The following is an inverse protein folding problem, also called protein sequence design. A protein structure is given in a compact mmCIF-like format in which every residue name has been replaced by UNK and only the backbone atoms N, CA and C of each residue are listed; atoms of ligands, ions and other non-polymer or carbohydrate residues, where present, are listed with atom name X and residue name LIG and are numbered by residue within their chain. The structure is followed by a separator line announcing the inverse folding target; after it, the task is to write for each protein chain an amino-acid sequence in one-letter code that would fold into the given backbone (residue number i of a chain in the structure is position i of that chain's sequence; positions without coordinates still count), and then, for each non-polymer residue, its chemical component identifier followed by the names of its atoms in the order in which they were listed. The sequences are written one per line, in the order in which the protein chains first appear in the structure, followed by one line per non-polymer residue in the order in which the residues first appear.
data_IF_333790297094
#
_entry.id   IF_333790297094
#
_cell.length_a   1.000
_cell.length_b   1.000
_cell.length_c   1.000
_cell.angle_alpha   90.00
_cell.angle_beta   90.00
_cell.angle_gamma   90.00
#
_symmetry.space_group_name_H-M   'P 1'
#
loop_
_entity.id
_entity.type
_entity.pdbx_description
1 polymer ?
#
# COMPACT_ATOMS: atom_id res chain seq x y z
N UNK A 1 -22.11 -7.03 -6.06
CA UNK A 1 -22.30 -5.89 -7.05
C UNK A 1 -23.24 -5.22 -6.64
N UNK A 2 -24.18 -4.65 -5.48
CA UNK A 2 -25.06 -3.81 -5.69
C UNK A 2 -24.79 -2.50 -4.96
N UNK A 3 -24.37 -1.60 -5.52
CA UNK A 3 -23.51 -0.28 -4.75
C UNK A 3 -24.79 0.70 -4.12
N UNK A 4 -24.14 1.24 -2.93
CA UNK A 4 -25.41 1.88 -2.11
C UNK A 4 -25.46 3.01 -3.31
N UNK A 5 -26.08 2.37 -4.29
CA UNK A 5 -26.64 3.66 -5.15
C UNK A 5 -28.61 3.78 -4.81
N UNK A 6 -28.82 4.65 -4.86
CA UNK A 6 -29.99 5.90 -5.03
C UNK A 6 -30.76 4.33 -5.36
N UNK A 7 -31.95 3.79 -4.28
CA UNK A 7 -32.56 2.47 -4.87
C UNK A 7 -34.00 3.51 -5.54
N UNK A 8 -34.34 3.76 -6.99
CA UNK A 8 -35.48 4.05 -7.33
C UNK A 8 -36.06 5.20 -7.13
N UNK A 9 -35.87 5.68 -5.59
CA UNK A 9 -36.34 6.99 -5.09
C UNK A 9 -35.03 7.89 -5.03
N UNK A 10 -35.00 9.35 -5.59
CA UNK A 10 -33.53 10.18 -4.79
C UNK A 10 -34.79 10.26 -3.41
N UNK A 11 -34.09 9.93 -2.63
CA UNK A 11 -34.46 10.25 -0.70
C UNK A 11 -33.91 11.72 -0.69
N UNK A 12 -34.94 13.04 -0.52
CA UNK A 12 -34.69 14.32 -0.12
C UNK A 12 -34.43 14.26 1.28
N UNK A 13 -33.44 15.29 1.33
CA UNK A 13 -33.46 15.68 3.02
C UNK A 13 -35.02 15.98 3.58
N UNK A 14 -35.02 15.87 4.82
CA UNK A 14 -36.34 16.13 5.35
C UNK A 14 -36.46 17.00 6.41
N UNK A 15 -37.11 17.93 6.86
CA UNK A 15 -36.95 19.23 7.43
C UNK A 15 -36.83 19.32 8.76
N UNK A 16 -37.04 18.33 9.18
CA UNK A 16 -37.46 18.40 10.88
C UNK A 16 -36.88 16.75 10.96
N UNK A 17 -35.97 16.56 11.91
CA UNK A 17 -35.63 15.45 12.46
C UNK A 17 -35.21 14.31 11.59
N UNK A 18 -34.63 13.00 12.03
CA UNK A 18 -34.22 12.07 11.16
C UNK A 18 -35.55 11.43 11.13
N UNK A 19 -35.64 10.71 9.95
CA UNK A 19 -36.87 9.62 9.23
C UNK A 19 -36.58 8.38 9.20
N UNK A 20 -37.56 7.33 9.46
CA UNK A 20 -37.07 6.00 8.98
C UNK A 20 -38.24 5.94 7.44
N UNK A 21 -38.19 5.26 6.79
CA UNK A 21 -38.90 4.21 6.09
C UNK A 21 -38.70 3.71 5.52
N UNK A 22 -39.43 2.54 5.41
CA UNK A 22 -39.49 1.26 4.66
C UNK A 22 -39.64 1.19 2.46
N UNK A 23 -38.54 1.00 2.27
CA UNK A 23 -38.63 0.99 1.01
C UNK A 23 -38.85 -0.21 0.11
N UNK A 24 -38.43 -0.72 -1.49
CA UNK A 24 -38.90 -1.41 -1.53
C UNK A 24 -38.29 -3.16 -1.75
N UNK A 25 -38.63 -3.72 -1.36
CA UNK A 25 -37.58 -5.39 -0.76
C UNK A 25 -38.06 -5.23 0.80
N UNK A 26 -38.68 -4.63 1.69
CA UNK A 26 -38.37 -4.52 3.12
C UNK A 26 -37.29 -4.18 3.43
N UNK A 27 -36.38 -3.34 2.81
CA UNK A 27 -35.17 -2.25 3.26
C UNK A 27 -35.36 -1.08 4.57
N UNK A 28 -35.20 -0.64 5.40
CA UNK A 28 -35.00 0.44 5.84
C UNK A 28 -34.07 1.20 5.30
N UNK A 29 -34.85 2.54 5.53
CA UNK A 29 -34.17 3.98 5.29
C UNK A 29 -33.49 4.50 6.39
N UNK A 30 -32.62 4.97 6.70
CA UNK A 30 -32.86 6.43 7.69
C UNK A 30 -32.21 7.46 6.61
N UNK A 31 -33.06 8.61 6.91
CA UNK A 31 -32.83 10.14 5.98
C UNK A 31 -32.86 11.26 6.82
N UNK A 32 -31.82 11.83 7.20
CA UNK A 32 -31.22 13.41 7.42
C UNK A 32 -31.87 14.17 6.83
N UNK A 33 -31.54 15.48 7.55
CA UNK A 33 -31.69 16.99 6.93
C UNK A 33 -30.43 17.72 6.38
N UNK A 34 -30.56 19.08 6.67
CA UNK A 34 -29.17 19.14 6.37
C UNK A 34 -28.51 20.04 7.22
N UNK A 35 -29.00 19.69 8.49
CA UNK A 35 -27.41 19.85 9.43
C UNK A 35 -27.44 18.47 10.43
N UNK A 36 -26.69 19.18 11.66
CA UNK A 36 -26.44 17.44 12.20
C UNK A 36 -27.57 16.62 12.57
N UNK A 37 -27.13 15.78 11.93
CA UNK A 37 -27.59 14.63 12.75
C UNK A 37 -27.10 12.90 13.34
N UNK A 38 -27.64 12.30 14.33
CA UNK A 38 -27.58 11.32 14.87
C UNK A 38 -28.70 10.74 14.13
N UNK A 39 -27.76 9.36 14.17
CA UNK A 39 -28.80 7.81 13.75
C UNK A 39 -28.95 6.54 14.63
N UNK A 40 -29.73 6.89 15.96
CA UNK A 40 -29.53 5.84 16.97
C UNK A 40 -30.27 4.36 16.50
N UNK A 41 -30.75 3.96 15.63
CA UNK A 41 -31.45 3.30 14.89
C UNK A 41 -30.89 2.59 13.80
N UNK A 42 -31.20 1.46 13.51
CA UNK A 42 -30.67 0.52 12.67
C UNK A 42 -31.01 0.51 11.24
N UNK A 43 -30.91 1.23 10.21
CA UNK A 43 -31.17 1.24 8.26
C UNK A 43 -30.43 0.51 7.86
N UNK A 44 -30.76 -0.42 6.92
CA UNK A 44 -29.90 -0.83 5.36
C UNK A 44 -29.32 0.11 4.81
N UNK A 45 -29.69 1.49 4.69
CA UNK A 45 -29.47 2.86 4.06
C UNK A 45 -29.37 3.70 4.89
N UNK A 46 -28.71 4.78 5.10
CA UNK A 46 -28.62 5.96 6.39
C UNK A 46 -27.98 6.79 4.90
N UNK A 47 -28.78 8.28 5.26
CA UNK A 47 -28.19 9.53 4.31
C UNK A 47 -28.17 10.60 5.06
N UNK A 48 -26.88 11.17 4.94
CA UNK A 48 -26.94 12.29 6.23
C UNK A 48 -27.26 13.75 5.56
N UNK A 49 -27.21 13.93 4.40
CA UNK A 49 -27.07 14.84 2.95
C UNK A 49 -25.90 16.26 3.48
N UNK A 50 -26.54 16.95 4.94
CA UNK A 50 -25.76 18.10 5.17
C UNK A 50 -25.54 18.18 6.80
N UNK A 51 -24.35 18.65 7.13
CA UNK A 51 -23.89 18.69 8.27
C UNK A 51 -23.66 17.68 9.12
N UNK A 52 -22.57 17.76 10.13
CA UNK A 52 -21.50 16.78 10.70
C UNK A 52 -22.48 15.84 11.34
N UNK A 53 -22.82 14.41 10.36
CA UNK A 53 -23.03 13.73 10.64
C UNK A 53 -22.50 12.46 11.82
N UNK A 54 -23.68 11.66 12.47
CA UNK A 54 -23.17 10.68 13.18
C UNK A 54 -24.00 9.37 13.27
N UNK A 55 -23.63 8.54 12.30
CA UNK A 55 -23.89 7.16 12.59
C UNK A 55 -23.29 6.05 12.97
N UNK A 56 -23.71 4.97 13.82
CA UNK A 56 -23.13 4.03 14.64
C UNK A 56 -24.16 2.88 13.63
N UNK A 57 -23.49 1.64 13.51
CA UNK A 57 -24.56 0.76 12.71
C UNK A 57 -24.29 -0.62 12.12
N UNK A 58 -25.09 -0.80 10.99
CA UNK A 58 -24.67 -1.71 9.52
C UNK A 58 -24.71 -1.21 8.61
N UNK A 59 -24.97 -1.64 7.34
CA UNK A 59 -25.06 -1.75 6.46
C UNK A 59 -24.52 -0.39 5.14
N UNK A 60 -25.08 0.52 4.83
CA UNK A 60 -24.52 1.88 3.78
C UNK A 60 -24.77 2.83 4.66
N UNK A 61 -23.94 3.70 4.76
CA UNK A 61 -24.07 5.07 5.23
C UNK A 61 -23.36 5.82 4.22
N UNK A 62 -24.21 7.11 3.91
CA UNK A 62 -23.83 8.54 3.10
C UNK A 62 -23.87 9.58 3.60
N UNK A 63 -22.94 9.93 4.54
CA UNK A 63 -22.97 11.11 5.36
C UNK A 63 -23.19 12.30 4.33
N UNK A 64 -22.79 13.09 3.73
CA UNK A 64 -22.87 13.95 2.46
C UNK A 64 -21.69 15.33 2.53
N UNK A 65 -22.48 16.52 3.02
CA UNK A 65 -21.34 17.57 3.01
C UNK A 65 -21.44 17.49 4.70
N UNK A 66 -20.18 18.03 5.61
CA UNK A 66 -19.99 18.33 6.58
C UNK A 66 -19.01 17.31 6.57
N UNK A 67 -18.40 17.33 8.08
CA UNK A 67 -17.51 16.36 8.81
C UNK A 67 -17.97 15.18 9.56
N UNK A 68 -18.14 14.38 9.16
CA UNK A 68 -19.20 12.85 9.55
C UNK A 68 -18.21 12.10 10.50
N UNK A 69 -19.04 11.41 11.71
CA UNK A 69 -18.49 10.22 11.73
C UNK A 69 -19.40 8.93 11.34
N UNK A 70 -18.62 8.16 11.07
CA UNK A 70 -19.59 7.02 11.12
C UNK A 70 -18.86 5.57 11.35
N UNK A 71 -19.41 4.76 12.28
CA UNK A 71 -18.69 3.45 12.48
C UNK A 71 -19.65 2.19 12.21
N UNK A 72 -19.24 1.22 12.06
CA UNK A 72 -19.58 -0.42 11.46
C UNK A 72 -19.71 -1.43 12.80
N UNK A 73 -20.99 -1.53 13.29
CA UNK A 73 -21.21 -2.90 14.27
C UNK A 73 -20.00 -3.92 14.23
N UNK A 74 -19.57 -4.58 14.90
CA UNK A 74 -18.35 -5.73 14.72
C UNK A 74 -19.38 -7.10 13.77
N UNK A 75 -20.67 -7.00 14.00
CA UNK A 75 -21.38 -7.91 12.85
C UNK A 75 -21.86 -8.45 11.90
N UNK A 76 -21.36 -7.46 10.77
CA UNK A 76 -21.38 -7.57 9.66
C UNK A 76 -20.31 -6.38 9.04
N UNK A 77 -19.83 -7.01 7.77
CA UNK A 77 -19.15 -6.15 6.92
C UNK A 77 -20.75 -4.67 6.36
N UNK A 78 -19.80 -3.82 6.30
CA UNK A 78 -20.89 -2.85 5.51
C UNK A 78 -19.98 -1.57 4.39
N UNK A 79 -20.50 -0.28 4.32
CA UNK A 79 -19.96 0.62 3.25
C UNK A 79 -20.17 1.91 3.96
N UNK A 80 -19.52 2.77 4.51
CA UNK A 80 -19.00 4.27 4.87
C UNK A 80 -19.08 4.61 3.62
N UNK A 81 -19.61 5.85 2.99
CA UNK A 81 -19.13 6.88 2.15
C UNK A 81 -18.72 8.36 3.23
N UNK A 82 -18.38 8.96 3.52
CA UNK A 82 -18.35 10.09 3.88
C UNK A 82 -18.48 11.56 3.29
N UNK A 83 -18.10 11.37 1.77
CA UNK A 83 -18.38 12.32 0.29
C UNK A 83 -17.40 13.80 0.90
N UNK A 84 -18.11 14.99 1.80
CA UNK A 84 -17.50 16.27 1.22
C UNK A 84 -17.31 16.57 2.62
N UNK A 85 -15.87 16.87 2.65
CA UNK A 85 -15.91 17.15 4.92
C UNK A 85 -14.28 16.55 5.17
N UNK A 86 -13.95 16.57 6.11
CA UNK A 86 -13.05 16.08 6.65
C UNK A 86 -13.64 14.49 7.70
N UNK A 87 -13.75 13.88 6.76
CA UNK A 87 -14.46 12.39 7.64
C UNK A 87 -13.67 11.59 8.59
N UNK A 88 -14.30 11.15 9.49
CA UNK A 88 -13.74 10.21 10.49
C UNK A 88 -14.64 8.41 10.48
N UNK A 89 -13.83 7.55 9.71
CA UNK A 89 -14.72 6.40 9.31
C UNK A 89 -14.00 5.59 10.21
N UNK A 90 -14.94 4.57 10.43
CA UNK A 90 -14.55 2.81 11.34
C UNK A 90 -15.02 1.93 10.83
N UNK A 91 -14.54 0.73 10.35
CA UNK A 91 -14.94 -0.29 9.53
C UNK A 91 -15.45 -0.94 10.71
N UNK A 92 -15.82 -2.29 10.60
CA UNK A 92 -15.87 -3.42 11.31
C UNK A 92 -14.60 -4.53 10.90
N UNK A 93 -15.14 -5.44 11.91
CA UNK A 93 -14.06 -6.40 11.51
C UNK A 93 -14.23 -7.50 10.63
N UNK A 94 -15.52 -7.16 9.42
CA UNK A 94 -16.01 -8.10 8.37
C UNK A 94 -15.79 -6.71 7.00
N UNK A 95 -15.18 -7.81 6.26
CA UNK A 95 -14.69 -7.00 4.56
C UNK A 95 -15.53 -5.45 4.29
N UNK A 96 -15.12 -4.52 4.40
CA UNK A 96 -15.59 -3.48 4.67
C UNK A 96 -15.04 -2.42 3.15
N UNK A 97 -16.65 -1.66 2.72
CA UNK A 97 -16.20 -0.57 2.11
C UNK A 97 -16.07 0.92 2.33
N UNK A 98 -14.82 1.33 2.57
CA UNK A 98 -15.02 2.63 3.24
C UNK A 98 -14.29 3.85 2.27
N UNK A 99 -14.65 4.71 2.46
CA UNK A 99 -14.78 5.71 1.53
C UNK A 99 -14.63 7.36 2.33
N UNK A 100 -13.74 7.93 2.05
CA UNK A 100 -13.62 9.22 2.60
C UNK A 100 -14.43 10.17 1.76
N UNK A 101 -13.93 10.35 0.66
CA UNK A 101 -14.27 11.33 0.07
C UNK A 101 -13.20 13.02 -0.81
N UNK A 102 -14.16 14.00 -0.37
CA UNK A 102 -13.36 15.02 -0.73
C UNK A 102 -13.16 16.12 1.18
N UNK A 103 -11.78 16.19 1.03
CA UNK A 103 -11.60 16.63 2.32
C UNK A 103 -10.10 15.68 2.85
N UNK A 104 -9.30 15.99 4.31
CA UNK A 104 -8.64 15.24 4.90
C UNK A 104 -9.21 14.08 5.47
N UNK A 105 -9.43 12.90 5.14
CA UNK A 105 -10.54 11.88 5.95
C UNK A 105 -9.11 11.31 6.80
N UNK A 106 -9.91 10.64 7.56
CA UNK A 106 -9.40 9.52 8.46
C UNK A 106 -9.96 8.18 8.59
N UNK A 107 -10.03 7.21 7.75
CA UNK A 107 -10.37 5.73 7.66
C UNK A 107 -9.17 4.80 8.32
N UNK A 108 -10.56 3.87 9.43
CA UNK A 108 -9.62 2.57 9.69
C UNK A 108 -10.85 1.65 9.48
N UNK A 109 -10.36 0.50 8.71
CA UNK A 109 -10.67 -0.70 8.23
C UNK A 109 -11.27 -1.48 8.72
N UNK A 110 -10.73 -1.85 10.56
CA UNK A 110 -11.25 -2.03 11.74
C UNK A 110 -10.37 -2.72 12.66
N UNK A 111 -10.82 -2.91 13.52
CA UNK A 111 -10.26 -3.22 15.36
C UNK A 111 -9.67 -4.98 15.15
N UNK A 112 -10.93 -5.68 15.25
CA UNK A 112 -10.59 -7.06 15.37
C UNK A 112 -10.96 -8.27 14.44
N UNK A 113 -9.97 -9.15 14.28
CA UNK A 113 -9.50 -10.27 14.11
C UNK A 113 -10.35 -11.49 13.41
N UNK A 114 -10.20 -11.65 12.15
CA UNK A 114 -10.19 -12.88 11.82
C UNK A 114 -9.60 -12.59 10.56
N UNK A 115 -8.91 -14.03 10.04
CA UNK A 115 -7.78 -14.27 8.79
C UNK A 115 -8.32 -14.05 7.59
N UNK A 116 -9.84 -13.72 7.33
CA UNK A 116 -10.48 -14.72 6.29
C UNK A 116 -11.04 -12.89 5.10
N UNK A 117 -10.76 -11.41 5.70
CA UNK A 117 -11.28 -10.94 5.24
C UNK A 117 -10.20 -9.34 4.63
N UNK A 118 -10.75 -9.03 3.42
CA UNK A 118 -9.88 -8.10 2.27
C UNK A 118 -10.87 -6.56 2.67
N UNK A 119 -10.04 -5.68 2.94
CA UNK A 119 -10.98 -4.54 3.48
C UNK A 119 -10.77 -3.60 2.12
N UNK A 120 -11.55 -3.33 1.15
CA UNK A 120 -11.30 -2.58 0.04
C UNK A 120 -11.09 -0.94 0.48
N UNK A 121 -10.54 -0.03 0.81
CA UNK A 121 -10.27 1.07 1.44
C UNK A 121 -10.05 2.04 -0.36
N UNK A 122 -10.99 2.93 -1.37
CA UNK A 122 -10.76 3.49 -2.63
C UNK A 122 -11.58 4.69 -2.75
N UNK A 123 -10.02 5.55 -2.83
CA UNK A 123 -10.68 6.59 -3.57
C UNK A 123 -9.86 7.87 -4.58
N UNK A 124 -9.92 8.36 -5.89
CA UNK A 124 -9.48 8.69 -7.10
C UNK A 124 -9.61 9.73 -7.44
N UNK A 125 -10.33 10.21 -6.70
CA UNK A 125 -10.66 11.90 -6.73
C UNK A 125 -10.54 13.17 -5.59
N UNK A 126 -9.81 12.94 -4.65
CA UNK A 126 -9.70 14.36 -3.96
C UNK A 126 -8.31 14.75 -3.88
N UNK A 127 -7.79 15.66 -3.46
CA UNK A 127 -6.68 16.41 -3.71
C UNK A 127 -6.29 16.80 -2.35
N UNK A 128 -6.50 15.83 -1.24
CA UNK A 128 -6.61 16.10 0.03
C UNK A 128 -5.51 14.99 0.31
N UNK A 129 -5.13 15.28 2.09
CA UNK A 129 -4.26 14.51 2.61
C UNK A 129 -5.10 13.28 3.66
N UNK A 130 -5.25 12.19 2.96
CA UNK A 130 -5.96 11.07 3.71
C UNK A 130 -4.52 9.92 4.83
N UNK A 131 -5.42 9.56 5.53
CA UNK A 131 -5.27 8.94 6.91
C UNK A 131 -5.52 7.67 6.47
N UNK A 132 -5.24 6.64 6.48
CA UNK A 132 -5.83 5.72 6.31
C UNK A 132 -4.92 3.97 6.80
N UNK A 133 -5.80 3.44 7.67
CA UNK A 133 -5.42 2.22 8.22
C UNK A 133 -5.75 1.19 8.15
N UNK A 134 -5.37 0.53 7.38
CA UNK A 134 -5.98 -0.88 6.80
C UNK A 134 -6.57 -1.96 8.01
N UNK A 135 -5.96 -1.84 9.40
CA UNK A 135 -6.28 -2.75 10.20
C UNK A 135 -5.70 -4.28 10.08
N UNK A 136 -6.05 -5.30 10.57
CA UNK A 136 -6.18 -6.75 10.47
C UNK A 136 -6.89 -7.27 9.03
N UNK A 137 -5.51 -8.11 8.43
CA UNK A 137 -5.71 -8.79 6.92
C UNK A 137 -5.36 -8.53 5.94
N UNK A 138 -5.80 -8.76 4.59
CA UNK A 138 -5.17 -8.41 3.66
C UNK A 138 -6.25 -7.21 3.25
N UNK A 139 -5.41 -5.84 3.38
CA UNK A 139 -6.27 -4.91 2.73
C UNK A 139 -5.80 -4.27 0.98
N UNK A 140 -6.76 -3.68 0.90
CA UNK A 140 -6.58 -2.89 -0.50
C UNK A 140 -6.66 -1.68 -0.26
N UNK A 141 -5.86 -0.80 0.00
CA UNK A 141 -5.60 0.51 0.40
C UNK A 141 -5.18 1.14 -1.18
N UNK A 142 -5.80 2.62 -1.17
CA UNK A 142 -5.73 3.32 -2.08
C UNK A 142 -5.68 5.10 -1.55
N UNK A 143 -4.81 5.74 -1.63
CA UNK A 143 -4.80 6.64 -1.59
C UNK A 143 -5.77 7.68 -2.78
N UNK A 144 -5.67 8.86 -2.56
CA UNK A 144 -6.34 9.41 -3.97
C UNK A 144 -5.29 10.51 -4.58
N UNK A 145 -5.32 12.04 -4.77
CA UNK A 145 -4.47 12.81 -5.08
C UNK A 145 -4.53 13.58 -4.03
N UNK A 146 -3.37 13.73 -3.35
CA UNK A 146 -2.76 14.37 -2.48
C UNK A 146 -1.30 14.30 -1.49
N UNK A 147 -1.11 14.11 0.17
CA UNK A 147 -0.44 13.95 0.67
C UNK A 147 -0.65 12.74 1.61
N UNK A 148 -0.60 11.03 0.93
CA UNK A 148 -1.59 10.55 1.68
C UNK A 148 -0.16 9.70 2.74
N UNK A 149 -1.05 9.26 3.91
CA UNK A 149 -0.10 8.31 4.65
C UNK A 149 -1.50 7.19 4.71
N UNK A 150 -0.56 5.96 4.60
CA UNK A 150 -1.48 4.58 4.47
C UNK A 150 -0.12 3.57 4.84
N UNK A 151 -1.03 2.97 6.40
CA UNK A 151 -1.03 1.79 6.90
C UNK A 151 -1.62 0.56 6.45
N UNK A 152 -0.61 -0.39 5.76
CA UNK A 152 -1.64 -1.57 5.64
C UNK A 152 -2.21 -2.67 6.83
N UNK A 153 -1.46 -2.25 8.41
CA UNK A 153 -1.55 -2.83 9.55
C UNK A 153 -0.99 -4.33 9.89
N UNK A 154 -1.74 -5.01 10.20
CA UNK A 154 -1.43 -6.42 10.65
C UNK A 154 -2.05 -7.34 9.64
N UNK A 155 -1.03 -8.16 8.67
CA UNK A 155 -1.96 -9.38 8.51
C UNK A 155 -1.23 -10.88 8.88
N UNK A 156 -1.89 -11.82 8.13
CA UNK A 156 -1.62 -13.11 9.01
C UNK A 156 -0.64 -13.79 8.49
N UNK A 157 0.55 -13.54 9.71
CA UNK A 157 2.09 -14.31 9.71
C UNK A 157 1.52 -15.60 8.20
N UNK A 158 0.55 -16.43 8.21
CA UNK A 158 1.17 -17.72 7.84
C UNK A 158 0.54 -17.88 6.94
N UNK A 159 0.22 -17.15 5.89
CA UNK A 159 -0.87 -17.41 4.48
C UNK A 159 -0.05 -16.57 2.87
N UNK A 160 1.06 -16.05 3.47
CA UNK A 160 1.60 -14.77 2.35
C UNK A 160 0.91 -14.24 1.91
N UNK A 161 -0.25 -13.58 2.93
CA UNK A 161 -1.57 -12.55 2.82
C UNK A 161 -0.81 -10.92 3.21
N UNK A 162 -0.52 -10.00 2.02
CA UNK A 162 -0.08 -9.11 2.90
C UNK A 162 -1.27 -8.14 1.87
N UNK A 163 -1.26 -6.88 2.28
CA UNK A 163 -1.66 -5.54 1.92
C UNK A 163 -1.42 -5.18 0.16
N UNK A 164 -2.75 -4.58 -0.76
CA UNK A 164 -2.00 -4.05 -1.76
C UNK A 164 -2.24 -2.46 -1.56
N UNK A 165 -0.81 -1.65 -1.38
CA UNK A 165 -0.63 -0.30 -1.39
C UNK A 165 -0.65 0.37 -2.06
N UNK A 166 -1.33 1.54 -2.53
CA UNK A 166 -1.07 2.57 -3.94
C UNK A 166 -1.37 3.93 -2.92
N UNK A 167 -0.17 5.16 -2.87
CA UNK A 167 -0.55 6.21 -2.79
C UNK A 167 -1.29 7.20 -3.65
N UNK A 168 -1.22 6.86 -5.11
CA UNK A 168 -2.08 7.76 -6.34
C UNK A 168 -1.36 8.98 -6.84
N UNK A 169 -1.72 9.84 -7.08
CA UNK A 169 -1.30 11.22 -6.87
C UNK A 169 -0.47 12.31 -6.05
N UNK A 170 0.83 12.47 -5.69
CA UNK A 170 1.42 13.63 -5.04
C UNK A 170 2.11 13.20 -4.04
N UNK A 171 2.39 13.45 -2.88
CA UNK A 171 4.09 12.86 -2.05
C UNK A 171 3.26 12.04 -1.07
N UNK A 172 2.88 10.43 -1.01
CA UNK A 172 2.78 9.88 -0.55
C UNK A 172 3.49 8.88 0.89
N UNK A 173 2.96 8.47 1.80
CA UNK A 173 3.96 7.57 2.66
C UNK A 173 3.00 6.10 2.68
N UNK A 174 3.55 5.01 2.70
CA UNK A 174 3.40 3.89 2.71
C UNK A 174 3.79 2.90 3.66
N UNK A 175 2.93 2.20 4.78
CA UNK A 175 3.56 1.54 5.87
C UNK A 175 2.96 -0.26 5.52
N UNK A 176 3.92 -1.56 5.09
CA UNK A 176 3.12 -2.50 4.81
C UNK A 176 2.24 -3.00 6.24
N UNK A 177 3.62 -3.26 7.38
CA UNK A 177 3.48 -3.73 8.50
C UNK A 177 3.79 -5.28 8.23
N UNK A 178 2.88 -6.48 8.60
CA UNK A 178 3.07 -7.96 8.74
C UNK A 178 2.23 -8.39 7.22
N UNK A 179 3.10 -9.18 6.58
CA UNK A 179 2.32 -9.98 5.46
C UNK A 179 3.73 -9.71 4.48
N UNK A 180 2.70 -10.34 3.62
CA UNK A 180 3.40 -9.98 2.20
C UNK A 180 2.78 -8.88 1.46
N UNK A 181 3.39 -7.76 1.66
CA UNK A 181 2.99 -6.51 0.89
C UNK A 181 2.96 -6.38 -0.51
N UNK A 182 2.48 -5.51 -1.01
CA UNK A 182 2.79 -4.93 -2.29
C UNK A 182 2.34 -3.31 -2.42
N UNK A 183 3.48 -2.45 -2.77
CA UNK A 183 3.59 -1.26 -2.53
C UNK A 183 3.60 -1.02 -4.80
N UNK A 184 2.58 0.03 -4.91
CA UNK A 184 2.65 0.69 -6.24
C UNK A 184 4.04 1.66 -5.79
N UNK A 185 4.69 1.82 -7.26
CA UNK A 185 5.55 3.15 -7.26
C UNK A 185 5.49 4.04 -7.71
N UNK A 186 5.63 5.33 -7.51
CA UNK A 186 5.33 6.03 -7.94
C UNK A 186 6.82 6.86 -7.98
N UNK A 187 7.27 7.79 -8.67
CA UNK A 187 8.62 8.78 -8.34
C UNK A 187 7.62 9.95 -7.97
N UNK A 188 6.79 10.45 -7.97
CA UNK A 188 6.15 11.81 -7.31
C UNK A 188 6.33 11.50 -5.89
N UNK A 189 6.28 10.17 -4.99
CA UNK A 189 6.93 10.23 -3.47
C UNK A 189 7.78 10.81 -3.33
N UNK A 190 8.97 10.81 -4.06
CA UNK A 190 10.17 11.09 -3.71
C UNK A 190 10.69 12.44 -3.74
N UNK A 191 9.91 12.79 -4.96
CA UNK A 191 10.62 14.52 -5.85
C UNK A 191 10.37 15.56 -4.49
N UNK A 192 11.25 16.43 -4.26
CA UNK A 192 11.05 17.44 -3.60
C UNK A 192 10.86 17.23 -2.11
N UNK A 193 10.96 15.98 -1.45
CA UNK A 193 11.05 15.65 -0.21
C UNK A 193 11.79 15.62 0.65
N UNK A 194 12.09 16.10 2.09
CA UNK A 194 12.86 16.33 2.87
C UNK A 194 11.79 16.23 4.28
N UNK A 195 11.18 15.90 4.41
CA UNK A 195 10.30 15.90 5.70
C UNK A 195 9.25 14.62 5.55
N UNK A 196 9.23 13.50 6.62
CA UNK A 196 8.40 13.02 6.51
C UNK A 196 7.51 13.51 8.08
N UNK A 197 6.64 13.66 8.52
CA UNK A 197 6.44 14.80 9.67
C UNK A 197 5.73 13.52 10.37
N UNK A 198 5.49 12.31 10.70
CA UNK A 198 5.12 11.65 11.05
C UNK A 198 5.74 10.61 12.09
N UNK A 199 6.66 10.12 11.80
CA UNK A 199 8.11 9.39 13.26
C UNK A 199 8.33 10.56 14.19
N UNK A 200 8.38 10.80 15.23
CA UNK A 200 8.77 11.51 16.60
C UNK A 200 10.47 11.41 16.34
N UNK A 201 10.92 11.06 15.88
CA UNK A 201 12.15 10.86 15.77
C UNK A 201 13.28 10.87 14.61
N UNK A 202 13.01 11.42 13.44
CA UNK A 202 14.18 11.49 12.65
C UNK A 202 13.44 13.19 11.74
N UNK A 203 15.24 13.47 11.62
CA UNK A 203 15.04 14.59 9.98
C UNK A 203 14.85 13.74 9.01
N UNK A 204 14.83 12.32 8.66
CA UNK A 204 15.06 11.62 7.57
C UNK A 204 14.06 10.50 7.42
N UNK A 205 12.77 10.35 6.74
CA UNK A 205 11.60 9.32 7.22
C UNK A 205 11.76 8.04 5.51
N UNK A 206 11.62 7.19 5.87
CA UNK A 206 11.34 6.37 5.02
C UNK A 206 10.08 6.12 4.66
N UNK A 207 9.72 6.24 2.76
CA UNK A 207 8.65 6.53 2.58
C UNK A 207 7.87 5.55 2.29
N UNK A 208 8.82 4.44 1.55
CA UNK A 208 7.89 3.04 1.61
C UNK A 208 8.58 1.92 2.97
N UNK A 209 8.22 1.39 3.94
CA UNK A 209 8.33 1.05 4.66
C UNK A 209 8.02 -0.83 4.81
N UNK A 210 8.46 -1.55 4.56
CA UNK A 210 7.34 -3.19 3.60
C UNK A 210 7.06 -3.72 5.16
N UNK A 211 8.05 -3.81 5.82
CA UNK A 211 7.55 -4.60 7.00
C UNK A 211 8.29 -6.15 7.15
N UNK A 212 7.28 -6.98 8.00
CA UNK A 212 7.42 -8.33 7.79
C UNK A 212 6.90 -9.31 6.49
N UNK A 213 7.55 -9.63 5.87
CA UNK A 213 7.03 -10.42 4.68
C UNK A 213 7.79 -10.48 3.48
N UNK A 214 7.52 -11.35 2.64
CA UNK A 214 8.12 -10.87 1.43
C UNK A 214 7.74 -9.87 0.81
N UNK A 215 7.91 -8.39 0.64
CA UNK A 215 7.47 -7.38 0.18
C UNK A 215 7.60 -7.06 -1.40
N UNK A 216 6.80 -6.41 -2.14
CA UNK A 216 6.89 -6.53 -3.63
C UNK A 216 7.01 -4.79 -3.94
N UNK A 217 7.51 -4.58 -4.89
CA UNK A 217 7.22 -3.00 -5.58
C UNK A 217 6.56 -3.10 -6.42
N UNK A 218 5.59 -2.91 -7.24
CA UNK A 218 5.25 -3.04 -8.37
C UNK A 218 5.39 -1.89 -9.26
N UNK A 219 4.69 -1.60 -10.75
CA UNK A 219 4.89 -0.17 -11.18
C UNK A 219 6.25 0.41 -11.64
N UNK A 220 6.97 -0.22 -10.91
CA UNK A 220 8.58 0.19 -10.63
C UNK A 220 8.63 0.42 -12.61
N UNK A 221 8.90 1.93 -12.59
CA UNK A 221 9.65 2.27 -13.92
C UNK A 221 10.32 3.44 -13.72
N UNK A 222 12.00 3.86 -14.80
CA UNK A 222 12.28 4.96 -14.71
C UNK A 222 13.14 4.36 -13.57
N UNK A 223 13.34 5.64 -13.19
CA UNK A 223 14.67 5.30 -11.65
C UNK A 223 14.23 5.20 -10.69
N UNK A 224 14.68 3.41 -10.10
CA UNK A 224 13.79 3.46 -8.94
C UNK A 224 15.43 3.58 -7.92
N UNK A 225 15.18 4.28 -7.01
CA UNK A 225 16.64 4.24 -6.25
C UNK A 225 16.21 4.14 -4.52
N UNK A 226 16.61 2.70 -4.26
CA UNK A 226 16.41 2.50 -2.91
C UNK A 226 17.40 3.39 -1.93
N UNK A 227 18.23 3.73 -2.09
CA UNK A 227 19.40 4.63 -1.33
C UNK A 227 19.48 5.79 -1.34
N UNK A 228 17.50 6.52 -2.28
CA UNK A 228 17.26 7.89 -2.01
C UNK A 228 18.38 8.73 -2.58
N UNK A 229 19.20 8.28 -3.31
CA UNK A 229 20.49 9.30 -3.35
C UNK A 229 20.36 10.76 -4.41
N UNK A 230 18.94 9.99 -5.87
CA UNK A 230 18.85 10.32 -7.01
C UNK A 230 17.92 11.46 -6.64
N UNK A 231 16.90 11.08 -5.51
CA UNK A 231 15.87 11.95 -5.18
C UNK A 231 16.06 12.85 -4.49
N UNK A 232 17.52 13.50 -4.06
CA UNK A 232 17.79 14.47 -3.47
C UNK A 232 18.09 15.43 -4.01
N UNK A 233 18.09 16.96 -3.38
CA UNK A 233 18.57 17.84 -3.92
C UNK A 233 20.03 17.74 -3.65
N UNK A 234 20.63 18.69 -4.84
CA UNK A 234 22.04 18.37 -5.53
C UNK A 234 23.38 18.79 -4.06
N UNK A 235 22.73 19.40 -3.07
CA UNK A 235 23.70 19.68 -2.05
C UNK A 235 23.32 19.29 -0.42
N UNK A 236 22.48 18.31 -0.47
CA UNK A 236 21.65 17.61 0.91
C UNK A 236 22.70 17.14 1.45
N UNK A 237 23.03 17.32 2.31
CA UNK A 237 23.89 16.22 3.31
C UNK A 237 22.97 15.00 4.08
N UNK A 238 22.38 15.04 3.83
CA UNK A 238 20.77 14.02 4.69
C UNK A 238 20.92 13.08 3.71
N UNK A 239 20.72 11.15 4.65
CA UNK A 239 20.43 10.64 4.09
C UNK A 239 19.16 10.54 3.28
N UNK A 240 18.80 10.57 2.58
CA UNK A 240 17.37 10.56 1.64
C UNK A 240 16.12 9.96 2.03
N UNK A 241 15.39 9.97 1.28
CA UNK A 241 14.02 9.04 1.46
C UNK A 241 14.10 7.76 0.62
N UNK A 242 14.22 6.69 1.60
CA UNK A 242 14.42 5.69 1.39
C UNK A 242 13.60 4.48 1.39
N UNK A 243 13.36 3.09 0.55
CA UNK A 243 12.04 2.29 0.00
C UNK A 243 13.29 1.16 0.80
N UNK A 244 12.71 0.29 2.17
CA UNK A 244 13.17 -0.66 2.73
C UNK A 244 11.88 -1.41 3.18
N UNK A 245 12.33 -2.73 3.37
CA UNK A 245 11.91 -3.97 3.62
C UNK A 245 11.07 -4.52 2.45
N UNK A 246 11.35 -4.12 0.80
CA UNK A 246 11.21 -4.78 -0.35
C UNK A 246 12.11 -6.18 -0.86
N UNK A 247 11.70 -7.08 -0.91
CA UNK A 247 12.33 -8.22 -1.23
C UNK A 247 12.30 -8.47 -3.02
N UNK A 248 10.94 -8.30 -3.66
CA UNK A 248 11.11 -7.83 -4.91
C UNK A 248 10.83 -6.60 -5.63
N UNK A 249 11.17 -6.31 -6.82
CA UNK A 249 11.09 -5.46 -7.87
C UNK A 249 10.56 -5.60 -9.15
N UNK A 250 9.45 -5.87 -9.37
CA UNK A 250 8.35 -6.22 -10.48
C UNK A 250 8.35 -4.97 -11.58
N UNK A 251 8.50 -4.66 -12.52
CA UNK A 251 7.65 -3.77 -13.37
C UNK A 251 6.34 -4.54 -14.22
N UNK A 252 5.62 -3.65 -14.29
CA UNK A 252 4.54 -4.59 -14.63
C UNK A 252 4.41 -3.55 -16.54
N UNK A 253 3.79 -4.98 -16.75
CA UNK A 253 4.32 -4.90 -18.51
C UNK A 253 3.31 -4.85 -19.05
N UNK A 254 4.11 -2.46 -19.63
CA UNK A 254 3.39 -2.00 -20.68
C UNK A 254 4.08 -2.41 -21.83
N UNK A 255 3.61 -2.24 -22.92
CA UNK A 255 4.39 -2.59 -24.07
C UNK A 255 5.04 -1.45 -24.36
N UNK A 256 6.20 -1.44 -24.15
CA UNK A 256 7.09 0.12 -24.42
C UNK A 256 8.67 -0.75 -24.25
N UNK A 257 10.07 0.63 -24.97
CA UNK A 257 11.11 0.25 -24.54
C UNK A 257 11.74 1.20 -24.00
N UNK A 258 11.25 0.96 -22.29
CA UNK A 258 11.83 1.97 -21.01
C UNK A 258 12.69 1.33 -20.57
N UNK A 259 13.98 1.72 -20.68
CA UNK A 259 15.09 1.29 -20.09
C UNK A 259 14.34 1.76 -18.17
N UNK A 260 14.45 0.50 -17.50
CA UNK A 260 14.25 0.65 -16.13
C UNK A 260 16.32 0.58 -15.40
N UNK A 261 15.98 1.68 -14.50
CA UNK A 261 17.31 1.98 -13.51
C UNK A 261 16.80 1.20 -12.17
N UNK A 262 17.29 0.19 -11.76
CA UNK A 262 17.05 -0.15 -10.28
C UNK A 262 18.64 0.28 -9.52
N UNK A 263 18.21 0.90 -8.33
CA UNK A 263 19.64 0.92 -7.42
C UNK A 263 19.35 1.00 -5.86
N UNK A 264 19.86 -0.32 -5.50
CA UNK A 264 20.13 -0.95 -4.19
C UNK A 264 20.90 -1.30 -3.33
N UNK A 265 21.06 -0.93 -1.98
CA UNK A 265 22.01 -1.29 -0.72
C UNK A 265 22.31 -2.89 -0.98
N UNK A 266 23.53 -3.55 -0.95
CA UNK A 266 23.77 -4.75 -0.75
C UNK A 266 23.39 -5.51 0.88
N UNK A 267 23.71 -3.99 1.40
CA UNK A 267 23.46 -4.31 3.15
C UNK A 267 21.72 -4.70 3.25
N UNK A 268 21.29 -3.86 2.30
CA UNK A 268 19.87 -3.92 2.96
C UNK A 268 18.92 -4.97 2.15
N UNK A 269 19.40 -5.39 1.08
CA UNK A 269 19.37 -7.59 0.96
C UNK A 269 19.35 -7.79 2.43
N UNK A 270 20.78 -7.80 2.58
CA UNK A 270 21.28 -8.86 4.02
C UNK A 270 20.26 -8.40 5.29
N UNK A 271 20.06 -7.43 5.17
CA UNK A 271 19.26 -6.77 6.68
C UNK A 271 18.24 -7.34 6.55
N UNK A 272 17.05 -7.59 5.42
CA UNK A 272 16.05 -8.48 5.44
C UNK A 272 15.45 -9.62 5.20
N UNK A 273 16.91 -10.52 5.53
CA UNK A 273 16.77 -11.69 5.65
C UNK A 273 16.49 -11.88 7.30
N UNK A 274 14.82 -11.84 7.20
CA UNK A 274 14.08 -12.48 8.78
C UNK A 274 14.34 -13.68 9.12
N UNK A 275 15.23 -13.87 10.33
CA UNK A 275 14.82 -15.06 11.08
C UNK A 275 14.04 -15.68 11.87
N UNK A 276 12.54 -14.96 11.55
CA UNK A 276 11.83 -15.77 12.40
C UNK A 276 10.86 -16.59 12.28
N UNK A 277 10.46 -17.05 10.64
CA UNK A 277 10.06 -17.48 10.05
C UNK A 277 10.34 -18.96 9.56
N UNK A 278 12.07 -18.91 9.94
CA UNK A 278 12.88 -20.20 8.79
C UNK A 278 13.20 -20.02 7.47
N UNK A 279 12.83 -18.56 6.70
CA UNK A 279 12.98 -18.24 5.62
C UNK A 279 13.86 -17.29 5.41
N UNK A 280 15.20 -17.48 5.45
CA UNK A 280 16.60 -16.57 5.52
C UNK A 280 16.89 -16.58 3.66
N UNK A 281 15.89 -15.49 3.33
CA UNK A 281 16.19 -14.90 1.87
C UNK A 281 16.99 -13.61 1.80
N UNK A 282 18.54 -13.89 2.04
CA UNK A 282 20.14 -13.26 1.28
C UNK A 282 19.40 -13.46 -0.17
N UNK A 283 18.39 -12.98 -0.80
CA UNK A 283 18.21 -13.06 -2.34
C UNK A 283 17.65 -11.50 -2.19
N UNK A 284 17.17 -11.23 -3.23
CA UNK A 284 16.56 -9.89 -4.16
C UNK A 284 16.22 -10.91 -5.48
N UNK A 285 14.62 -10.08 -6.14
CA UNK A 285 14.37 -10.18 -7.14
C UNK A 285 13.79 -9.06 -7.70
N UNK A 286 14.87 -8.68 -8.87
CA UNK A 286 14.56 -7.77 -10.08
C UNK A 286 14.02 -7.97 -11.30
N UNK A 287 12.59 -7.95 -11.75
CA UNK A 287 12.16 -8.03 -12.85
C UNK A 287 11.43 -6.92 -13.89
N UNK A 288 12.37 -6.34 -14.39
CA UNK A 288 12.43 -4.87 -14.86
C UNK A 288 11.77 -4.66 -16.49
N UNK A 289 11.32 -6.03 -17.38
CA UNK A 289 10.67 -6.47 -17.90
C UNK A 289 11.53 -6.15 -19.28
N UNK A 290 10.64 -5.33 -20.03
CA UNK A 290 11.27 -4.96 -20.96
C UNK A 290 11.87 -3.70 -21.57
N UNK A 291 13.50 -3.90 -22.02
CA UNK A 291 13.93 -2.69 -22.11
C UNK A 291 15.39 -2.75 -22.56
N UNK A 292 16.44 -1.62 -22.27
CA UNK A 292 17.74 -2.06 -21.69
C UNK A 292 17.61 -1.68 -20.16
N UNK A 293 17.54 -2.33 -19.47
CA UNK A 293 17.51 -1.95 -17.94
C UNK A 293 18.94 -2.53 -17.34
N UNK A 294 19.04 -1.41 -16.31
CA UNK A 294 19.96 -1.78 -15.72
C UNK A 294 19.75 -2.06 -14.10
N UNK A 295 20.78 -2.91 -13.26
CA UNK A 295 20.82 -3.07 -12.66
C UNK A 295 22.04 -2.34 -10.98
N UNK A 296 21.61 -1.54 -10.59
CA UNK A 296 23.01 -1.27 -9.90
C UNK A 296 23.21 -1.87 -8.35
N UNK A 297 24.21 -2.15 -7.82
CA UNK A 297 24.43 -2.80 -6.65
C UNK A 297 25.22 -2.40 -5.62
N UNK A 298 24.92 -1.23 -4.76
CA UNK A 298 26.09 -0.70 -4.17
C UNK A 298 26.03 -1.17 -2.34
N UNK A 299 27.39 -1.57 -2.44
CA UNK A 299 27.61 -1.79 -1.40
C UNK A 299 29.21 -2.24 -0.69
N UNK A 300 29.96 -1.17 -0.08
CA UNK A 300 31.51 -1.33 -0.03
C UNK A 300 31.48 -2.96 0.91
N UNK A 301 32.59 -3.59 0.38
CA UNK A 301 32.69 -5.06 0.75
C UNK A 301 32.32 -6.33 0.35
N UNK A 302 31.23 -5.87 -0.13
CA UNK A 302 30.49 -6.55 -1.43
C UNK A 302 31.58 -7.17 -2.68
N UNK A 303 31.45 -8.34 -3.53
CA UNK A 303 32.36 -9.06 -4.26
C UNK A 303 31.12 -9.84 -5.40
N UNK A 304 31.44 -9.57 -6.37
CA UNK A 304 30.67 -10.43 -7.26
C UNK A 304 31.86 -12.20 -7.21
N UNK A 305 30.85 -13.29 -6.98
CA UNK A 305 31.12 -14.39 -6.87
C UNK A 305 30.97 -14.98 -8.63
N UNK A 306 31.67 -14.71 -9.45
CA UNK A 306 31.70 -15.34 -10.79
C UNK A 306 31.88 -17.01 -10.94
N UNK A 307 30.65 -17.66 -11.41
CA UNK A 307 30.23 -19.04 -11.73
C UNK A 307 30.11 -20.14 -10.38
N UNK A 308 29.58 -19.11 -9.18
CA UNK A 308 29.43 -19.78 -8.20
C UNK A 308 27.71 -20.09 -8.12
N UNK A 309 27.01 -21.02 -7.43
CA UNK A 309 25.30 -21.19 -7.84
C UNK A 309 24.73 -20.26 -7.06
N UNK A 310 23.63 -20.11 -7.40
CA UNK A 310 22.61 -19.36 -6.57
C UNK A 310 22.56 -20.21 -4.92
N UNK A 311 22.63 -19.15 -3.52
CA UNK A 311 22.49 -19.51 -2.44
C UNK A 311 21.54 -20.47 -2.35
N UNK A 312 20.43 -19.33 -3.13
CA UNK A 312 18.95 -19.56 -2.65
C UNK A 312 18.31 -19.60 -4.22
N UNK A 313 17.36 -21.08 -4.25
CA UNK A 313 16.94 -21.39 -5.82
C UNK A 313 15.69 -20.65 -6.02
N UNK A 314 15.41 -19.94 -7.20
CA UNK A 314 14.06 -19.20 -7.14
C UNK A 314 12.81 -20.41 -7.40
N UNK A 315 12.24 -20.61 -6.33
CA UNK A 315 10.88 -21.02 -6.11
C UNK A 315 9.65 -20.68 -6.83
N UNK A 316 8.80 -21.78 -7.29
CA UNK A 316 7.34 -21.37 -8.39
C UNK A 316 6.44 -20.70 -6.41
N UNK A 317 6.95 -21.55 -5.16
CA UNK A 317 5.95 -19.70 -4.32
C UNK A 317 6.42 -18.69 -4.36
N UNK A 318 7.70 -18.67 -4.44
CA UNK A 318 8.50 -17.65 -4.52
C UNK A 318 8.16 -15.79 -5.87
N UNK A 319 8.27 -16.76 -6.85
CA UNK A 319 6.92 -16.25 -8.03
C UNK A 319 6.31 -15.92 -7.76
N UNK A 320 5.38 -16.55 -7.26
CA UNK A 320 3.74 -16.28 -6.89
C UNK A 320 3.51 -15.67 -6.13
N UNK A 321 4.63 -15.25 -5.06
CA UNK A 321 4.69 -14.01 -3.76
C UNK A 321 5.06 -12.45 -4.61
N UNK A 322 6.09 -13.03 -5.51
CA UNK A 322 6.65 -11.36 -6.35
C UNK A 322 5.57 -11.28 -7.46
N UNK A 323 4.43 -12.10 -7.48
CA UNK A 323 3.00 -11.53 -8.65
C UNK A 323 4.06 -11.83 -10.13
N UNK A 324 4.84 -12.94 -10.28
CA UNK A 324 5.56 -13.02 -11.39
C UNK A 324 4.83 -15.01 -11.71
N UNK A 325 5.12 -14.75 -13.18
CA UNK A 325 4.52 -15.83 -13.84
C UNK A 325 6.06 -16.84 -14.35
N UNK A 326 5.10 -18.12 -14.27
CA UNK A 326 6.77 -19.24 -14.42
C UNK A 326 7.06 -18.60 -15.88
N UNK A 327 6.98 -18.23 -16.85
CA UNK A 327 7.27 -17.62 -18.21
C UNK A 327 8.31 -16.74 -17.62
N UNK A 328 7.93 -15.42 -16.79
CA UNK A 328 8.72 -14.36 -16.38
C UNK A 328 9.60 -14.96 -15.74
N UNK A 329 9.71 -15.83 -14.87
CA UNK A 329 10.85 -16.00 -13.85
C UNK A 329 11.83 -17.08 -14.18
N UNK A 330 11.58 -17.28 -15.56
CA UNK A 330 12.92 -18.04 -16.46
C UNK A 330 13.36 -17.28 -16.72
N UNK A 331 13.05 -16.14 -17.02
CA UNK A 331 13.98 -15.00 -18.05
C UNK A 331 14.69 -14.38 -17.20
N UNK A 332 14.43 -14.31 -15.44
CA UNK A 332 15.59 -14.22 -14.48
C UNK A 332 17.35 -15.25 -14.77
N UNK A 333 18.24 -14.25 -14.48
CA UNK A 333 19.68 -14.65 -14.16
C UNK A 333 20.11 -14.73 -12.86
N UNK A 334 20.62 -15.55 -12.01
CA UNK A 334 20.69 -15.35 -10.85
C UNK A 334 22.52 -15.11 -10.69
N UNK A 335 22.84 -14.02 -9.93
CA UNK A 335 24.22 -13.01 -9.33
C UNK A 335 24.48 -13.72 -8.16
N UNK A 336 25.78 -14.28 -7.96
CA UNK A 336 25.71 -14.20 -6.01
C UNK A 336 26.62 -13.45 -5.46
N UNK A 337 26.56 -12.70 -4.41
CA UNK A 337 27.90 -11.53 -4.18
C UNK A 337 27.95 -11.71 -2.46
N UNK A 338 29.20 -11.93 -2.36
CA UNK A 338 29.98 -12.64 -1.27
C UNK A 338 30.76 -11.19 -0.25
N UNK A 339 30.13 -10.87 0.69
CA UNK A 339 30.78 -10.00 1.71
C UNK A 339 32.12 -10.18 2.58
N UNK A 340 33.09 -9.49 1.93
CA UNK A 340 34.75 -10.09 2.02
C UNK A 340 35.51 -10.51 3.85
N UNK A 341 34.45 -10.42 4.81
CA UNK A 341 34.55 -9.84 6.22
C UNK A 341 33.86 -10.96 6.59
N UNK A 342 32.82 -11.12 6.19
CA UNK A 342 31.77 -12.00 7.31
C UNK A 342 30.95 -13.22 6.58
N UNK A 343 31.82 -13.24 5.28
CA UNK A 343 31.50 -14.10 4.68
C UNK A 343 29.59 -14.51 4.04
N UNK A 344 28.88 -13.93 4.53
CA UNK A 344 27.94 -13.63 4.15
C UNK A 344 27.29 -13.75 2.60
N UNK A 345 26.60 -14.39 2.21
CA UNK A 345 26.19 -14.32 0.51
C UNK A 345 24.86 -13.73 0.17
N UNK A 346 24.91 -12.69 -1.00
CA UNK A 346 23.04 -12.57 -1.25
C UNK A 346 22.97 -13.04 -2.66
N UNK A 347 21.36 -13.63 -3.14
CA UNK A 347 21.86 -13.93 -4.59
C UNK A 347 20.95 -12.88 -5.12
N UNK A 348 21.13 -12.27 -6.30
CA UNK A 348 20.01 -10.99 -6.98
C UNK A 348 19.56 -12.37 -8.02
N UNK A 349 18.63 -12.06 -8.43
CA UNK A 349 18.00 -12.37 -9.49
C UNK A 349 17.26 -11.57 -10.43
N UNK A 350 18.02 -12.08 -11.66
CA UNK A 350 17.07 -10.20 -12.77
C UNK A 350 17.08 -10.54 -13.80
N UNK A 351 16.24 -10.06 -15.08
CA UNK A 351 16.12 -10.05 -16.03
C UNK A 351 16.68 -9.02 -16.77
N UNK A 352 17.63 -7.75 -16.23
CA UNK A 352 18.19 -6.38 -16.84
C UNK A 352 19.56 -7.03 -17.35
N UNK A 353 19.56 -6.35 -18.99
CA UNK A 353 20.59 -6.46 -19.45
C UNK A 353 21.94 -6.12 -19.34
N UNK A 354 22.06 -4.57 -18.35
CA UNK A 354 23.39 -4.40 -17.46
C UNK A 354 23.59 -4.30 -15.95
N UNK A 355 24.56 -4.63 -15.34
CA UNK A 355 24.19 -4.64 -13.59
C UNK A 355 25.71 -3.96 -13.31
N UNK A 356 25.50 -3.35 -12.53
CA UNK A 356 27.04 -3.24 -11.92
C UNK A 356 27.20 -3.04 -10.20
N UNK A 357 28.30 -3.47 -9.49
CA UNK A 357 28.64 -3.71 -8.35
C UNK A 357 29.41 -1.88 -7.94
N UNK A 358 29.08 -1.22 -7.36
CA UNK A 358 29.81 -0.01 -6.58
C UNK A 358 30.72 0.88 -8.23
N UNK A 359 29.94 0.49 -9.46
CA UNK A 359 30.13 0.99 -10.51
C UNK A 359 31.10 0.01 -11.61
N UNK A 360 31.44 -1.14 -11.06
CA UNK A 360 31.91 -2.70 -11.78
C UNK A 360 31.18 -3.12 -12.51
N UNK A 361 31.53 -3.41 -13.49
CA UNK A 361 30.30 -4.42 -14.25
C UNK A 361 30.27 -5.57 -13.95
N UNK A 362 29.25 -6.59 -13.71
CA UNK A 362 29.02 -8.32 -13.28
C UNK A 362 27.96 -8.83 -14.09
N UNK A 363 27.17 -8.10 -15.16
CA UNK A 363 26.29 -8.58 -16.03
C UNK A 363 26.91 -8.09 -17.59
#
# INVERSE_FOLDING_TARGET
MTSCAYPIYEPRSIEDGVGETIGPYNQRYAIGTNGDDGFPFLADYTYGFGGDDSFQGYGCFLGGDGNDWAELFDDFGGRLMGNNGDDYLIGSKYGNYLHGGRGDDTIFGGYYSEPKDDDALTYFQSIAGDRIYGGMGSNKLFGSNGHDYINGGFSVIFAGKGSYLNGGEGQDTLVGGWGSDTFVFDIEDFVGNQYVDFIPRGEHGIIYAAGQGFDTLTDARGEIDFTGATYREENSTESGNVISGIEAVVATATAGTVDDVLTINAYAIQAHSDSDTGDDWDSFIAHLGHGEDTFNLVGIGWIYSEGTNATVHISPEMLALAGLSEEQGSELNGYVFEQRFSGDTITVWTDAEYGFLNGEAFI
#
